data_IF_524813969255
#
_entry.id   IF_524813969255
#
_cell.length_a   1.000
_cell.length_b   1.000
_cell.length_c   1.000
_cell.angle_alpha   90.00
_cell.angle_beta   90.00
_cell.angle_gamma   90.00
#
_symmetry.space_group_name_H-M   'P 1'
#
loop_
_entity.id
_entity.type
_entity.pdbx_description
1 polymer ?
#
# COMPACT_ATOMS: atom_id res chain seq x y z
N UNK A 1 1.25 15.24 12.06
CA UNK A 1 0.22 13.78 11.09
C UNK A 1 0.94 13.04 9.95
N UNK A 2 0.52 12.01 9.76
CA UNK A 2 1.60 11.50 8.87
C UNK A 2 0.77 10.57 8.33
N UNK A 3 0.07 10.01 6.61
CA UNK A 3 -0.64 9.42 6.14
C UNK A 3 0.13 8.52 5.36
N UNK A 4 -0.38 7.12 5.13
CA UNK A 4 0.05 6.29 4.44
C UNK A 4 -1.26 5.19 3.56
N UNK A 5 -1.51 5.03 2.03
CA UNK A 5 -2.36 4.53 1.49
C UNK A 5 -1.60 3.16 1.60
N UNK A 6 -1.95 2.04 2.10
CA UNK A 6 -1.25 0.80 1.99
C UNK A 6 -2.26 0.06 0.88
N UNK A 7 -2.05 -0.34 -0.44
CA UNK A 7 -2.91 -1.09 -0.93
C UNK A 7 -2.30 -2.61 -1.69
N UNK A 8 -3.39 -3.23 -1.96
CA UNK A 8 -3.02 -4.98 -2.50
C UNK A 8 -2.74 -4.35 -4.24
N UNK A 9 -1.89 -4.88 -4.78
CA UNK A 9 -1.56 -4.55 -6.28
C UNK A 9 -2.94 -4.90 -6.72
N UNK A 10 -2.89 -4.63 -7.98
CA UNK A 10 -3.90 -4.61 -9.31
C UNK A 10 -4.05 -6.09 -9.68
N UNK A 11 -4.92 -6.56 -10.76
CA UNK A 11 -5.18 -7.86 -11.14
C UNK A 11 -3.75 -8.13 -12.01
N UNK A 12 -3.21 -8.61 -11.85
CA UNK A 12 -2.16 -9.69 -12.38
C UNK A 12 -2.19 -10.49 -13.54
N UNK A 13 -1.04 -10.51 -14.34
CA UNK A 13 -1.17 -11.91 -15.36
C UNK A 13 -0.85 -12.74 -14.80
N UNK A 14 -1.43 -13.99 -14.53
CA UNK A 14 -1.39 -15.13 -13.89
C UNK A 14 -0.07 -16.22 -14.13
N UNK A 15 0.16 -15.70 -15.40
CA UNK A 15 1.81 -16.63 -16.26
C UNK A 15 2.74 -15.56 -15.94
N UNK A 16 2.93 -14.39 -15.48
CA UNK A 16 4.23 -13.57 -15.34
C UNK A 16 3.72 -12.71 -13.67
N UNK A 17 4.84 -12.20 -13.27
CA UNK A 17 4.95 -10.96 -12.41
C UNK A 17 4.56 -9.54 -13.04
N UNK A 18 3.52 -9.58 -13.67
CA UNK A 18 2.95 -8.31 -14.36
C UNK A 18 1.56 -7.88 -14.48
N UNK A 19 1.35 -6.37 -14.16
CA UNK A 19 0.03 -6.75 -14.25
C UNK A 19 -1.04 -7.15 -15.80
N UNK A 20 -1.72 -7.51 -15.85
CA UNK A 20 -2.56 -7.84 -17.22
C UNK A 20 -3.18 -6.46 -17.60
N UNK A 21 -3.90 -6.58 -18.83
CA UNK A 21 -4.27 -5.29 -19.66
C UNK A 21 -5.45 -4.63 -18.82
N UNK A 22 -6.12 -5.70 -17.91
CA UNK A 22 -7.45 -5.35 -17.28
C UNK A 22 -6.87 -4.83 -15.89
N UNK A 23 -5.89 -5.00 -15.72
CA UNK A 23 -5.21 -4.82 -14.32
C UNK A 23 -4.51 -3.41 -14.04
N UNK A 24 -4.21 -3.20 -15.19
CA UNK A 24 -3.37 -1.57 -15.69
C UNK A 24 -4.69 -0.57 -16.33
N UNK A 25 -5.80 -0.72 -16.36
CA UNK A 25 -6.50 0.45 -16.69
C UNK A 25 -7.29 0.32 -14.96
N UNK A 26 -7.35 -1.16 -14.20
CA UNK A 26 -8.04 -0.52 -13.08
C UNK A 26 -7.15 -0.11 -12.08
N UNK A 27 -5.80 0.02 -12.18
CA UNK A 27 -4.90 0.92 -11.55
C UNK A 27 -4.55 2.28 -11.73
N UNK A 28 -5.06 2.55 -13.12
CA UNK A 28 -5.25 3.95 -13.67
C UNK A 28 -6.20 4.44 -13.14
N UNK A 29 -7.46 3.99 -13.25
CA UNK A 29 -9.06 4.37 -12.89
C UNK A 29 -9.01 4.45 -11.69
N UNK A 30 -8.47 3.77 -10.81
CA UNK A 30 -8.42 4.17 -8.97
C UNK A 30 -7.85 5.30 -9.23
N UNK A 31 -6.31 5.27 -9.88
CA UNK A 31 -5.61 6.69 -9.61
C UNK A 31 -6.02 8.05 -9.59
N UNK A 32 -7.16 7.78 -10.95
CA UNK A 32 -7.75 8.57 -11.73
C UNK A 32 -9.06 9.44 -10.38
N UNK A 33 -9.62 8.43 -9.71
CA UNK A 33 -10.71 8.51 -8.79
C UNK A 33 -9.49 8.87 -7.28
N UNK A 34 -8.41 9.16 -7.15
CA UNK A 34 -7.96 9.76 -5.84
C UNK A 34 -7.37 10.61 -6.04
N UNK A 35 -7.94 11.41 -4.39
CA UNK A 35 -7.81 12.63 -4.36
C UNK A 35 -6.71 13.40 -3.81
N UNK A 36 -5.70 12.16 -3.27
CA UNK A 36 -4.32 12.39 -2.61
C UNK A 36 -3.53 12.53 -3.38
N UNK A 37 -1.89 13.26 -2.75
CA UNK A 37 -1.12 12.84 -3.58
C UNK A 37 -0.10 12.63 -2.41
N UNK A 38 1.12 12.39 -2.98
CA UNK A 38 2.04 11.34 -2.07
C UNK A 38 3.34 11.92 -2.38
N UNK A 39 4.17 12.34 -1.57
CA UNK A 39 5.50 12.33 -0.67
C UNK A 39 6.27 11.20 -1.53
N UNK A 40 5.87 10.24 -1.15
CA UNK A 40 6.69 8.84 -1.12
C UNK A 40 5.87 7.87 -1.66
N UNK A 41 6.94 6.86 -2.22
CA UNK A 41 6.48 5.72 -2.73
C UNK A 41 6.98 4.38 -2.54
N UNK A 42 6.08 3.41 -1.62
CA UNK A 42 6.80 2.12 -1.47
C UNK A 42 6.14 1.05 -2.16
N UNK A 43 7.23 0.23 -2.72
CA UNK A 43 6.66 -1.01 -3.28
C UNK A 43 7.48 -2.46 -2.94
N UNK A 44 6.21 -3.64 -3.10
CA UNK A 44 7.50 -4.39 -2.61
C UNK A 44 8.23 -5.18 -3.53
N UNK A 45 9.15 -5.92 -3.78
CA UNK A 45 9.89 -6.41 -4.94
C UNK A 45 9.56 -7.01 -6.21
N UNK A 46 8.30 -7.28 -5.77
CA UNK A 46 7.18 -7.68 -7.15
C UNK A 46 6.91 -6.96 -7.83
N UNK A 47 7.22 -7.02 -9.27
CA UNK A 47 7.30 -6.38 -10.21
C UNK A 47 5.68 -5.78 -10.67
N UNK A 48 4.98 -6.47 -10.08
CA UNK A 48 2.75 -6.05 -10.20
C UNK A 48 2.64 -5.02 -8.86
N UNK A 49 3.50 -5.06 -8.29
CA UNK A 49 3.48 -4.04 -7.39
C UNK A 49 3.92 -2.99 -7.87
N UNK A 50 5.18 -2.32 -8.34
CA UNK A 50 5.80 -1.28 -9.04
C UNK A 50 4.81 -1.14 -10.40
N UNK A 51 4.25 -1.92 -11.45
CA UNK A 51 3.58 -1.66 -12.36
C UNK A 51 2.38 -0.78 -11.27
N UNK A 52 1.43 -1.58 -10.22
CA UNK A 52 0.29 -0.63 -9.86
C UNK A 52 0.43 0.29 -9.44
N UNK A 53 1.55 0.62 -8.98
CA UNK A 53 1.91 2.26 -8.74
C UNK A 53 2.34 3.18 -9.87
N UNK A 54 2.80 2.52 -10.55
CA UNK A 54 3.51 3.65 -12.03
C UNK A 54 1.57 3.97 -12.53
N UNK A 55 0.88 2.82 -12.73
CA UNK A 55 -0.80 2.98 -13.27
C UNK A 55 -1.26 4.15 -12.72
N UNK A 56 -1.37 3.38 -11.59
CA UNK A 56 -1.85 4.86 -10.56
C UNK A 56 -1.55 5.93 -10.35
N UNK A 57 -0.15 6.33 -10.47
CA UNK A 57 0.14 7.45 -10.18
C UNK A 57 0.22 8.34 -11.82
N UNK A 58 0.13 7.63 -12.74
CA UNK A 58 -0.62 7.89 -13.56
C UNK A 58 -1.74 8.45 -14.03
N UNK A 59 -3.10 7.65 -13.47
CA UNK A 59 -4.12 7.88 -13.42
C UNK A 59 -4.35 8.95 -12.27
N UNK A 60 -3.87 9.36 -11.17
CA UNK A 60 -3.58 10.55 -10.65
C UNK A 60 -3.23 12.13 -11.48
N UNK A 61 -2.59 11.64 -12.74
CA UNK A 61 -1.47 12.87 -13.10
C UNK A 61 -0.33 13.20 -13.01
N UNK A 62 0.12 12.61 -11.51
CA UNK A 62 1.38 12.26 -10.78
C UNK A 62 2.79 12.04 -11.13
N UNK A 63 3.51 12.75 -11.24
CA UNK A 63 5.07 12.08 -11.68
C UNK A 63 5.51 11.52 -10.13
N UNK A 64 6.26 9.87 -10.60
CA UNK A 64 7.08 9.54 -9.73
C UNK A 64 7.35 10.29 -8.65
N UNK A 65 7.24 10.84 -7.44
CA UNK A 65 7.66 11.16 -6.14
C UNK A 65 8.97 10.21 -5.42
N UNK A 66 9.83 10.44 -4.77
CA UNK A 66 10.87 9.74 -4.29
C UNK A 66 10.31 8.40 -3.39
N UNK A 67 11.19 7.47 -3.74
CA UNK A 67 10.52 6.19 -3.97
C UNK A 67 11.76 5.25 -3.36
N UNK A 68 10.68 4.05 -3.03
CA UNK A 68 11.77 2.57 -2.49
C UNK A 68 11.41 1.63 -2.77
N UNK A 69 11.88 0.23 -3.02
CA UNK A 69 11.38 -1.05 -3.07
C UNK A 69 11.98 -1.60 -1.40
N UNK A 70 11.15 -1.85 -1.33
CA UNK A 70 11.02 -2.59 0.48
C UNK A 70 10.80 -4.23 0.49
N UNK A 71 11.47 -4.49 0.57
CA UNK A 71 11.35 -6.23 0.54
C UNK A 71 10.40 -6.83 2.07
N UNK A 72 10.12 -6.00 3.10
CA UNK A 72 8.99 -6.37 4.09
C UNK A 72 7.88 -6.50 3.58
N UNK A 73 7.57 -5.93 2.17
CA UNK A 73 5.94 -5.38 1.71
C UNK A 73 6.04 -6.57 1.06
N UNK A 74 6.81 -7.82 0.70
CA UNK A 74 6.51 -9.20 -0.13
C UNK A 74 5.82 -9.97 0.93
N UNK A 75 5.46 -9.72 2.12
CA UNK A 75 4.67 -10.24 3.06
C UNK A 75 5.19 -11.52 3.69
N UNK A 76 6.62 -11.37 3.59
CA UNK A 76 7.63 -12.55 3.99
C UNK A 76 8.77 -11.97 5.08
N UNK A 77 8.75 -11.43 5.92
CA UNK A 77 10.04 -11.23 6.47
C UNK A 77 10.48 -11.80 7.62
N UNK A 78 11.49 -11.58 8.68
CA UNK A 78 11.87 -12.23 9.96
C UNK A 78 10.89 -12.99 10.37
N UNK A 79 10.20 -12.32 10.94
CA UNK A 79 8.94 -12.73 11.84
C UNK A 79 8.03 -13.97 10.67
N UNK A 80 7.85 -14.45 10.04
CA UNK A 80 7.65 -15.09 8.67
C UNK A 80 5.90 -14.54 8.39
N UNK A 81 6.15 -12.82 8.68
CA UNK A 81 4.64 -12.45 8.25
C UNK A 81 3.92 -12.68 9.48
N UNK A 82 4.30 -12.52 10.56
CA UNK A 82 3.22 -12.25 11.79
C UNK A 82 2.28 -10.70 11.55
N UNK A 83 1.38 -10.59 12.05
CA UNK A 83 0.75 -9.24 12.21
C UNK A 83 1.46 -8.54 12.70
N UNK A 84 2.13 -8.46 14.18
CA UNK A 84 2.83 -8.01 14.56
C UNK A 84 4.41 -7.47 13.97
N UNK A 85 4.98 -8.13 13.05
CA UNK A 85 6.29 -7.87 12.45
C UNK A 85 5.68 -6.85 11.32
N UNK A 86 4.52 -7.47 10.62
CA UNK A 86 3.62 -6.35 9.48
C UNK A 86 3.81 -4.68 10.13
N UNK A 87 2.97 -4.72 10.99
CA UNK A 87 2.43 -3.55 12.02
C UNK A 87 4.04 -2.55 12.05
N UNK A 88 4.46 -3.53 12.64
CA UNK A 88 6.28 -2.82 13.02
C UNK A 88 7.07 -2.07 11.42
N UNK A 89 6.32 -3.17 10.62
CA UNK A 89 6.92 -2.40 8.82
C UNK A 89 6.43 -1.72 8.55
N UNK A 90 5.24 -1.49 9.04
CA UNK A 90 4.90 -0.21 8.68
C UNK A 90 4.98 1.05 9.54
N UNK A 91 4.91 0.92 10.93
CA UNK A 91 5.53 1.93 11.55
C UNK A 91 6.52 2.35 11.26
N UNK A 92 7.83 2.03 10.41
CA UNK A 92 8.74 2.34 10.37
C UNK A 92 9.30 2.99 8.82
N UNK A 93 7.57 2.45 7.96
CA UNK A 93 7.61 3.35 6.61
C UNK A 93 7.03 4.33 6.92
N UNK A 94 6.14 4.91 8.04
CA UNK A 94 5.52 5.87 8.01
C UNK A 94 6.59 6.98 9.37
N UNK A 95 7.77 6.32 9.91
CA UNK A 95 8.75 7.54 9.76
C UNK A 95 9.29 7.69 9.19
N UNK A 96 9.51 7.57 7.82
CA UNK A 96 10.20 8.01 6.80
C UNK A 96 9.10 9.17 6.28
N UNK A 97 8.14 9.42 6.40
CA UNK A 97 7.45 10.43 5.61
C UNK A 97 7.38 11.71 6.33
N UNK A 98 7.74 12.58 5.78
CA UNK A 98 7.60 13.77 6.22
C UNK A 98 6.78 14.26 7.16
N UNK A 99 6.81 15.13 8.00
CA UNK A 99 5.57 15.89 8.80
C UNK A 99 4.72 16.33 8.25
N UNK A 100 3.57 16.07 8.41
CA UNK A 100 2.36 16.64 7.38
C UNK A 100 1.97 15.87 5.94
N UNK A 101 3.04 14.75 5.73
CA UNK A 101 3.10 14.30 4.47
C UNK A 101 2.18 13.16 4.22
N UNK A 102 2.51 12.32 2.67
CA UNK A 102 1.67 11.24 2.34
C UNK A 102 2.43 9.88 1.86
N UNK A 103 2.08 9.15 1.81
CA UNK A 103 3.04 7.98 1.07
C UNK A 103 1.89 7.16 0.35
N UNK A 104 2.15 6.03 -0.19
CA UNK A 104 1.64 5.21 -1.20
C UNK A 104 2.23 3.98 -0.87
N UNK A 105 1.72 3.08 -0.17
CA UNK A 105 2.49 1.74 -0.44
C UNK A 105 1.95 0.33 -1.21
N UNK A 106 1.92 0.14 -1.95
CA UNK A 106 1.96 -1.06 -2.72
C UNK A 106 2.23 -2.59 -2.20
N UNK A 107 1.50 -3.74 -1.83
CA UNK A 107 1.77 -4.54 -1.14
C UNK A 107 1.11 -5.69 -2.01
N UNK A 108 0.83 -6.64 -1.34
CA UNK A 108 0.18 -8.71 -1.52
C UNK A 108 -1.18 -8.49 -0.41
N UNK A 109 -1.75 -9.34 -0.57
CA UNK A 109 -2.82 -10.20 0.61
C UNK A 109 -1.92 -11.45 0.61
N UNK A 110 -2.04 -12.20 2.10
CA UNK A 110 -2.46 -11.36 3.03
C UNK A 110 -1.50 -10.26 3.66
N UNK A 111 -0.85 -9.45 3.40
CA UNK A 111 0.21 -8.37 4.35
C UNK A 111 -0.89 -7.51 4.51
N UNK A 112 -1.58 -6.96 3.36
CA UNK A 112 -2.46 -5.93 3.86
C UNK A 112 -3.71 -5.97 5.34
N UNK A 113 -4.31 -7.42 5.04
CA UNK A 113 -5.12 -7.65 6.07
C UNK A 113 -4.21 -7.98 7.39
N UNK A 114 -3.04 -8.76 7.47
CA UNK A 114 -2.34 -8.84 8.60
C UNK A 114 -1.67 -7.58 9.03
N UNK A 115 -1.13 -6.40 8.65
CA UNK A 115 -1.40 -5.15 9.05
C UNK A 115 -2.44 -4.27 9.51
N UNK A 116 -3.41 -4.80 8.85
CA UNK A 116 -4.29 -3.91 9.67
C UNK A 116 -4.68 -4.95 11.06
N UNK A 117 -4.41 -6.21 11.42
CA UNK A 117 -4.64 -6.70 12.55
C UNK A 117 -3.93 -6.45 13.96
N UNK A 118 -2.29 -6.28 12.99
CA UNK A 118 -1.17 -6.05 14.01
C UNK A 118 -1.18 -4.20 14.61
N UNK A 119 -1.66 -3.82 13.45
CA UNK A 119 -1.65 -2.03 14.21
C UNK A 119 -3.36 -2.00 15.04
N UNK A 120 -4.22 -2.77 14.66
CA UNK A 120 -5.85 -2.46 15.47
C UNK A 120 -5.99 -3.23 16.48
N UNK A 121 -5.49 -4.69 16.26
CA UNK A 121 -5.86 -5.94 16.94
C UNK A 121 -7.08 -6.51 16.68
N UNK A 122 -8.22 -6.13 15.24
CA UNK A 122 -8.80 -6.75 14.61
C UNK A 122 -8.42 -7.18 13.32
N UNK A 123 -9.38 -8.10 12.99
CA UNK A 123 -9.36 -8.46 11.87
C UNK A 123 -10.21 -7.44 10.81
N UNK A 124 -9.76 -7.94 8.99
CA UNK A 124 -10.41 -7.31 8.25
C UNK A 124 -10.87 -8.00 8.00
N UNK A 125 -11.46 -8.03 6.29
CA UNK A 125 -12.19 -8.52 5.86
C UNK A 125 -11.50 -8.86 4.29
N UNK A 126 -10.67 -9.77 3.48
CA UNK A 126 -10.54 -10.18 2.52
C UNK A 126 -10.39 -8.98 1.83
N UNK A 127 -9.22 -8.30 1.15
CA UNK A 127 -8.80 -6.79 0.44
C UNK A 127 -8.82 -7.42 -1.15
N UNK A 128 -10.02 -7.34 -1.99
CA UNK A 128 -9.68 -6.63 -3.41
C UNK A 128 -8.49 -6.31 -3.95
N UNK A 129 -8.16 -6.39 -5.52
CA UNK A 129 -7.20 -5.47 -5.75
C UNK A 129 -7.57 -4.03 -5.55
N UNK A 130 -6.72 -3.55 -5.68
CA UNK A 130 -6.27 -1.98 -5.07
C UNK A 130 -7.14 -1.83 -4.17
N UNK A 131 -7.76 -2.82 -3.41
CA UNK A 131 -8.45 -1.54 -1.69
C UNK A 131 -7.00 -1.71 -1.19
N UNK A 132 -7.41 -1.47 0.09
CA UNK A 132 -6.43 -1.42 1.00
C UNK A 132 -6.66 -0.81 2.43
N UNK A 133 -5.76 -0.04 3.00
CA UNK A 133 -5.99 0.72 4.43
C UNK A 133 -5.37 1.98 4.03
N UNK A 134 -6.21 3.24 4.70
CA UNK A 134 -5.23 4.22 5.23
C UNK A 134 -5.12 4.12 6.46
N UNK A 135 -3.55 4.66 6.78
CA UNK A 135 -3.14 4.48 7.89
C UNK A 135 -2.74 6.26 8.18
N UNK A 136 -2.83 6.22 9.28
CA UNK A 136 -2.61 7.70 9.99
C UNK A 136 -2.22 7.83 11.26
N UNK A 137 -0.51 8.50 11.01
CA UNK A 137 -0.34 8.69 12.66
C UNK A 137 -0.46 9.57 13.15
N UNK A 138 -0.61 10.16 13.97
CA UNK A 138 -0.97 11.72 14.92
C UNK A 138 -0.10 11.87 15.43
N UNK A 139 0.23 13.10 15.81
CA UNK A 139 1.76 13.63 16.36
C UNK A 139 2.08 13.44 17.87
N UNK A 140 0.96 12.44 18.56
CA UNK A 140 1.36 12.01 19.76
C UNK A 140 1.70 10.13 18.91
N UNK A 141 1.76 9.88 17.76
CA UNK A 141 2.28 8.89 17.63
C UNK A 141 1.28 7.55 17.67
N UNK A 142 0.10 7.99 17.61
CA UNK A 142 -1.14 7.08 18.31
C UNK A 142 -1.46 6.75 16.11
N UNK A 143 -2.51 5.33 15.93
CA UNK A 143 -1.96 5.12 14.96
C UNK A 143 -4.04 4.94 14.26
N UNK A 144 -4.67 5.55 14.06
CA UNK A 144 -5.55 5.38 13.22
C UNK A 144 -5.62 4.56 11.52
N UNK A 145 -6.77 3.58 11.18
CA UNK A 145 -6.85 2.91 10.32
C UNK A 145 -8.04 3.08 9.86
N UNK A 146 -8.19 3.22 8.49
CA UNK A 146 -9.74 3.24 7.80
C UNK A 146 -9.14 2.54 6.30
N UNK A 147 -10.56 1.67 6.29
CA UNK A 147 -11.04 0.93 4.78
C UNK A 147 -10.97 1.28 3.66
N UNK A 148 -9.48 0.96 2.49
CA UNK A 148 -10.01 1.50 1.44
C UNK A 148 -10.61 0.31 0.40
N UNK A 149 -12.11 0.64 0.34
CA UNK A 149 -13.41 -0.82 -0.39
C UNK A 149 -13.12 -0.10 -1.75
N UNK A 150 -12.98 -0.81 -2.53
CA UNK A 150 -14.24 -0.21 -4.45
C UNK A 150 -15.21 -0.98 -4.33
N UNK A 151 -16.27 -0.48 -4.18
CA UNK A 151 -17.79 -0.48 -4.94
C UNK A 151 -17.73 -1.38 -6.56
#
# INVERSE_FOLDING_TARGET
MKTMELRRHARRDQTADRLSPAGRSQAEDAGRACVRTFDLVFVSPAQRAADTAAWFLRGAGTQLPDHAVIPGLAGHDESGGSPEGMAAGIRALLDRVPAGGSALAVSHSPFVERAALGLTGSEVEPMAELEGLLITQTEDGAIAVEEIRLA
#
